data_IF_025619438497
#
_entry.id   IF_025619438497
#
_cell.length_a   1.000
_cell.length_b   1.000
_cell.length_c   1.000
_cell.angle_alpha   90.00
_cell.angle_beta   90.00
_cell.angle_gamma   90.00
#
_symmetry.space_group_name_H-M   'P 1'
#
loop_
_entity.id
_entity.type
_entity.pdbx_description
1 polymer ?
#
# COMPACT_ATOMS: atom_id res chain seq x y z
N UNK A 1 -18.51 16.36 -29.20
CA UNK A 1 -19.58 15.36 -29.21
C UNK A 1 -18.53 14.97 -27.93
N UNK A 2 -18.76 15.68 -26.63
CA UNK A 2 -18.29 14.98 -25.09
C UNK A 2 -19.61 13.76 -24.69
N UNK A 3 -18.98 12.15 -25.18
CA UNK A 3 -19.65 11.35 -24.32
C UNK A 3 -19.62 12.11 -23.06
N UNK A 4 -21.01 12.21 -22.46
CA UNK A 4 -21.63 12.16 -21.04
C UNK A 4 -21.43 10.61 -20.48
N UNK A 5 -20.43 10.47 -19.66
CA UNK A 5 -20.36 8.87 -18.99
C UNK A 5 -21.59 8.61 -18.09
N UNK A 6 -22.60 8.22 -18.32
CA UNK A 6 -23.90 7.83 -17.93
C UNK A 6 -23.47 7.03 -16.79
N UNK A 7 -23.64 7.52 -15.92
CA UNK A 7 -23.30 7.05 -14.34
C UNK A 7 -24.20 5.40 -14.05
N UNK A 8 -23.32 4.54 -14.72
CA UNK A 8 -24.22 3.14 -14.56
C UNK A 8 -24.90 2.80 -13.18
N UNK A 9 -26.07 2.77 -13.26
CA UNK A 9 -26.49 2.50 -11.50
C UNK A 9 -26.75 0.87 -11.65
N UNK A 10 -25.75 0.41 -10.69
CA UNK A 10 -26.02 -0.99 -10.36
C UNK A 10 -26.92 -1.37 -9.37
N UNK A 11 -27.48 -2.00 -9.31
CA UNK A 11 -28.38 -2.57 -8.15
C UNK A 11 -27.38 -3.88 -7.18
N UNK A 12 -27.41 -3.50 -6.36
CA UNK A 12 -26.84 -3.92 -4.74
C UNK A 12 -27.58 -4.68 -3.89
N UNK A 13 -27.20 -5.52 -3.31
CA UNK A 13 -28.49 -6.08 -2.10
C UNK A 13 -28.65 -5.35 -1.07
N UNK A 14 -27.91 -4.31 -1.19
CA UNK A 14 -28.34 -2.68 0.22
C UNK A 14 -28.66 -1.35 -0.82
N UNK A 15 -29.87 -1.96 -1.97
CA UNK A 15 -30.01 -1.10 -3.33
C UNK A 15 -29.31 -0.15 -4.25
N UNK A 16 -29.50 0.86 -5.02
CA UNK A 16 -28.53 1.17 -6.00
C UNK A 16 -27.51 2.03 -6.23
N UNK A 17 -26.80 1.81 -6.11
CA UNK A 17 -25.22 2.15 -5.84
C UNK A 17 -24.40 2.84 -7.72
N UNK A 18 -23.75 3.64 -7.48
CA UNK A 18 -22.92 3.86 -8.59
C UNK A 18 -21.69 4.06 -8.42
N UNK A 19 -20.41 3.64 -9.38
CA UNK A 19 -19.23 3.48 -8.80
C UNK A 19 -18.89 4.64 -9.22
N UNK A 20 -18.24 6.03 -8.57
CA UNK A 20 -17.34 7.12 -9.04
C UNK A 20 -15.92 6.63 -9.46
N UNK A 21 -15.36 7.68 -10.42
CA UNK A 21 -13.88 7.29 -10.68
C UNK A 21 -13.61 7.82 -9.35
N UNK A 22 -13.56 8.30 -8.42
CA UNK A 22 -12.72 7.97 -7.18
C UNK A 22 -12.44 6.61 -6.67
N UNK A 23 -13.63 6.01 -6.59
CA UNK A 23 -13.49 4.48 -6.12
C UNK A 23 -12.79 3.75 -7.04
N UNK A 24 -12.79 3.95 -8.34
CA UNK A 24 -11.87 3.58 -9.32
C UNK A 24 -10.06 3.78 -9.16
N UNK A 25 -9.96 4.30 -8.77
CA UNK A 25 -9.08 5.55 -8.79
C UNK A 25 -7.92 4.83 -6.99
N UNK A 26 -8.76 4.92 -5.99
CA UNK A 26 -8.49 4.15 -4.93
C UNK A 26 -8.36 2.64 -4.98
N UNK A 27 -9.29 1.68 -5.82
CA UNK A 27 -8.51 0.36 -6.20
C UNK A 27 -7.59 0.22 -6.79
N UNK A 28 -6.97 1.53 -7.51
CA UNK A 28 -5.64 1.18 -8.45
C UNK A 28 -4.53 1.41 -7.70
N UNK A 29 -4.89 2.56 -6.71
CA UNK A 29 -3.36 3.00 -5.73
C UNK A 29 -3.08 1.83 -4.86
N UNK A 30 -4.48 1.36 -4.37
CA UNK A 30 -4.53 0.52 -3.31
C UNK A 30 -3.19 -0.65 -4.22
N UNK A 31 -3.30 -1.33 -5.26
CA UNK A 31 -2.78 -2.54 -6.03
C UNK A 31 -1.39 -2.13 -6.03
N UNK A 32 -1.57 -0.47 -6.36
CA UNK A 32 -0.27 -0.58 -6.76
C UNK A 32 0.80 -0.46 -6.09
N UNK A 33 0.48 -0.07 -4.63
CA UNK A 33 1.16 0.08 -3.57
C UNK A 33 1.46 -0.95 -2.94
N UNK A 34 0.51 -1.93 -2.99
CA UNK A 34 0.86 -3.67 -2.56
C UNK A 34 1.88 -4.02 -3.64
N UNK A 35 1.72 -4.03 -5.28
CA UNK A 35 2.80 -4.26 -5.63
C UNK A 35 4.50 -3.81 -5.58
N UNK A 36 4.17 -2.23 -5.58
CA UNK A 36 5.71 -1.74 -4.56
C UNK A 36 6.09 -2.39 -3.36
N UNK A 37 5.19 -2.71 -2.71
CA UNK A 37 5.82 -3.16 -1.20
C UNK A 37 6.02 -4.97 -1.39
N UNK A 38 5.54 -5.26 -2.48
CA UNK A 38 6.04 -6.67 -2.36
C UNK A 38 6.77 -6.98 -3.08
N UNK A 39 7.43 -6.08 -4.41
CA UNK A 39 8.37 -5.89 -5.06
C UNK A 39 9.71 -5.57 -4.14
N UNK A 40 9.58 -4.58 -3.46
CA UNK A 40 10.63 -3.92 -2.24
C UNK A 40 11.00 -4.64 -1.26
N UNK A 41 10.03 -5.62 -0.91
CA UNK A 41 10.46 -7.00 -0.02
C UNK A 41 10.97 -7.94 -0.74
N UNK A 42 10.69 -8.37 -2.13
CA UNK A 42 11.53 -9.26 -2.84
C UNK A 42 13.02 -9.39 -2.89
N UNK A 43 13.03 -8.16 -3.52
CA UNK A 43 14.48 -7.09 -4.15
C UNK A 43 15.43 -7.49 -2.84
N UNK A 44 14.70 -6.69 -1.43
CA UNK A 44 15.52 -6.76 -0.12
C UNK A 44 16.20 -8.22 0.76
N UNK A 45 15.14 -8.89 0.43
CA UNK A 45 15.34 -10.19 0.47
C UNK A 45 16.51 -10.52 -0.23
N UNK A 46 15.99 -10.90 -1.54
CA UNK A 46 16.92 -11.19 -2.64
C UNK A 46 18.62 -10.80 -2.03
N UNK A 47 18.71 -9.71 -1.91
CA UNK A 47 19.94 -8.62 -1.93
C UNK A 47 20.22 -9.05 -0.49
N UNK A 48 19.70 -9.16 0.35
CA UNK A 48 20.52 -10.21 1.70
C UNK A 48 20.52 -11.67 2.02
N UNK A 49 19.97 -12.63 0.92
CA UNK A 49 20.42 -13.92 0.70
C UNK A 49 21.26 -14.06 -0.08
N UNK A 50 21.76 -13.26 -0.99
CA UNK A 50 23.01 -13.10 -2.14
C UNK A 50 24.35 -12.60 -1.07
N UNK A 51 24.00 -11.75 0.08
CA UNK A 51 25.45 -10.74 0.18
C UNK A 51 25.78 -11.71 0.97
N UNK A 52 27.57 -11.55 0.79
CA UNK A 52 28.46 -12.02 1.95
C UNK A 52 28.79 -11.23 3.09
N UNK A 53 28.51 -10.39 2.83
CA UNK A 53 28.83 -8.87 3.97
C UNK A 53 27.68 -8.13 3.99
N UNK A 54 27.11 -8.18 5.27
CA UNK A 54 25.89 -7.94 5.78
C UNK A 54 25.97 -6.15 5.71
N UNK A 55 26.87 -5.87 5.95
CA UNK A 55 27.77 -4.51 6.70
C UNK A 55 27.53 -3.15 5.22
N UNK A 56 28.33 -3.83 4.72
CA UNK A 56 28.05 -3.21 3.04
C UNK A 56 26.75 -3.11 1.75
N UNK A 57 26.08 -3.81 2.83
CA UNK A 57 24.35 -3.67 1.51
C UNK A 57 23.57 -2.86 2.52
N UNK A 58 23.94 -2.86 4.32
CA UNK A 58 23.11 -1.75 4.92
C UNK A 58 22.17 -0.81 4.34
N UNK A 59 23.21 0.38 3.70
CA UNK A 59 23.27 1.51 2.88
C UNK A 59 21.82 1.88 1.73
N UNK A 60 21.98 0.35 1.12
CA UNK A 60 21.12 -0.37 0.13
C UNK A 60 19.88 -0.67 0.40
N UNK A 61 19.97 -1.46 2.18
CA UNK A 61 18.49 -1.90 1.98
C UNK A 61 17.55 -0.81 3.01
N UNK A 62 18.48 0.12 3.68
CA UNK A 62 17.11 1.19 3.99
C UNK A 62 16.80 1.81 2.73
N UNK A 63 16.89 2.44 2.05
CA UNK A 63 15.94 3.26 1.30
C UNK A 63 14.69 1.96 0.52
N UNK A 64 14.91 0.61 0.45
CA UNK A 64 14.35 -0.32 -0.05
C UNK A 64 13.66 -0.29 0.84
N UNK A 65 13.63 -0.29 2.11
CA UNK A 65 12.85 -0.54 3.31
C UNK A 65 11.94 0.82 3.60
N UNK A 66 12.56 1.81 3.11
CA UNK A 66 11.63 3.09 3.24
C UNK A 66 10.20 2.88 1.76
N UNK A 67 10.97 2.75 0.87
CA UNK A 67 9.74 2.19 -0.12
C UNK A 67 8.80 1.34 -0.21
N UNK A 68 9.19 0.37 0.45
CA UNK A 68 8.10 -0.56 1.27
C UNK A 68 7.22 -0.28 2.07
N UNK A 69 8.13 0.55 2.94
CA UNK A 69 6.79 1.15 3.83
C UNK A 69 6.05 2.39 3.64
N UNK A 70 6.49 3.17 2.45
CA UNK A 70 5.54 3.57 1.77
C UNK A 70 4.72 3.19 1.12
N UNK A 71 4.91 1.93 0.05
CA UNK A 71 3.79 1.86 -0.58
C UNK A 71 3.13 1.01 0.06
N UNK A 72 3.32 0.38 1.50
CA UNK A 72 1.97 -0.33 2.37
C UNK A 72 1.50 0.96 3.07
N UNK A 73 1.96 2.01 3.43
CA UNK A 73 1.32 3.50 3.69
C UNK A 73 0.40 3.76 2.88
N UNK A 74 0.44 3.96 1.72
CA UNK A 74 -0.53 4.52 0.51
C UNK A 74 -1.34 3.09 0.48
N UNK A 75 -0.92 1.95 0.53
CA UNK A 75 -1.84 0.83 0.07
C UNK A 75 -3.09 0.72 1.19
N UNK A 76 -2.54 0.65 2.53
CA UNK A 76 -3.29 1.11 3.41
C UNK A 76 -4.49 2.51 3.81
N UNK A 77 -4.17 3.56 3.05
CA UNK A 77 -4.76 4.94 3.11
C UNK A 77 -6.06 4.78 2.06
N UNK A 78 -5.41 3.83 1.22
CA UNK A 78 -6.50 4.32 -0.03
C UNK A 78 -7.46 3.07 -0.01
N UNK A 79 -7.29 1.75 0.51
CA UNK A 79 -8.54 0.36 0.59
C UNK A 79 -9.19 1.09 1.56
N UNK A 80 -10.81 0.91 0.67
CA UNK A 80 -12.06 1.54 1.63
C UNK A 80 -12.91 -0.01 1.90
N UNK A 81 -12.07 0.28 3.26
CA UNK A 81 -12.86 -1.23 4.24
C UNK A 81 -14.05 -0.35 5.49
N UNK A 82 -15.17 -1.37 4.67
CA UNK A 82 -16.29 -1.16 6.00
C UNK A 82 -16.07 -1.21 7.23
N UNK A 83 -15.36 -1.96 7.56
CA UNK A 83 -14.38 -2.51 8.88
C UNK A 83 -13.51 -1.50 9.65
N UNK A 84 -13.89 -0.25 9.95
CA UNK A 84 -12.73 0.84 10.18
C UNK A 84 -12.04 0.41 11.34
N UNK A 85 -12.63 -0.57 12.76
CA UNK A 85 -11.80 -1.09 13.61
C UNK A 85 -10.23 -1.93 13.05
N UNK A 86 -10.73 -2.90 11.95
CA UNK A 86 -9.66 -3.55 11.49
C UNK A 86 -8.83 -2.55 10.58
N UNK A 87 -8.99 -1.25 10.23
CA UNK A 87 -8.08 -0.22 9.16
C UNK A 87 -6.95 0.13 10.52
N UNK A 88 -7.59 0.80 11.14
CA UNK A 88 -7.25 1.23 12.51
C UNK A 88 -6.22 0.34 13.25
N UNK A 89 -6.40 -1.15 13.32
CA UNK A 89 -5.16 -1.84 13.76
C UNK A 89 -4.46 -2.09 12.52
N UNK A 90 -4.78 -1.59 11.87
CA UNK A 90 -3.40 -2.53 10.30
C UNK A 90 -2.42 -0.94 10.33
N UNK A 91 -3.38 0.30 10.24
CA UNK A 91 -2.28 1.67 10.38
C UNK A 91 -1.19 1.13 11.99
N UNK A 92 -2.15 0.99 13.45
CA UNK A 92 -1.07 0.76 13.83
C UNK A 92 0.11 -0.12 13.85
N UNK A 93 0.11 -1.23 13.37
CA UNK A 93 1.05 -2.12 12.89
C UNK A 93 2.15 -1.45 11.78
N UNK A 94 1.37 -0.84 11.22
CA UNK A 94 2.36 -0.07 10.52
C UNK A 94 3.44 0.68 10.98
N UNK A 95 2.80 1.73 11.88
CA UNK A 95 3.45 2.72 12.55
C UNK A 95 4.25 2.18 13.39
N UNK A 96 4.28 1.27 14.42
CA UNK A 96 4.90 0.42 15.23
C UNK A 96 6.37 -0.10 14.44
N UNK A 97 5.82 -1.52 13.30
CA UNK A 97 6.39 -1.41 12.42
C UNK A 97 7.87 -0.65 11.79
N UNK A 98 7.43 0.44 11.15
CA UNK A 98 7.99 1.72 10.56
C UNK A 98 8.81 2.43 11.57
N UNK A 99 7.99 2.86 12.78
CA UNK A 99 8.53 3.64 13.80
C UNK A 99 10.07 3.23 14.03
N UNK A 100 10.29 1.87 14.22
CA UNK A 100 11.82 2.17 14.31
C UNK A 100 13.00 2.42 13.62
N UNK A 101 12.51 2.73 12.61
CA UNK A 101 13.34 4.09 11.09
C UNK A 101 13.79 5.12 12.38
N UNK A 102 12.54 5.62 13.33
CA UNK A 102 13.00 7.40 14.14
C UNK A 102 14.01 6.81 15.17
N UNK A 103 14.29 5.94 15.73
CA UNK A 103 15.17 5.29 17.04
C UNK A 103 16.59 5.09 16.63
N UNK A 104 17.12 4.51 15.44
CA UNK A 104 18.34 4.53 15.60
C UNK A 104 19.06 5.30 14.57
N UNK A 105 18.24 6.83 13.86
CA UNK A 105 19.28 8.17 13.33
C UNK A 105 19.65 8.76 14.47
#
# INVERSE_FOLDING_TARGET
MLAEEETQIYQGQFGNFSITEQDRLSVILYRAGLIISAFSFLVGSSLVLSAENLQAILPLLTPIFAVFSCGLALSLATIHIYLVPLHRLLQLFLVIGTGSFTFLL
#
